data_IF_244553079376
#
_entry.id   IF_244553079376
#
_cell.length_a   1.000
_cell.length_b   1.000
_cell.length_c   1.000
_cell.angle_alpha   90.00
_cell.angle_beta   90.00
_cell.angle_gamma   90.00
#
_symmetry.space_group_name_H-M   'P 1'
#
loop_
_entity.id
_entity.type
_entity.pdbx_description
1 polymer ?
#
# COMPACT_ATOMS: atom_id res chain seq x y z
N UNK A 1 20.16 -0.42 12.52
CA UNK A 1 18.92 0.33 12.71
C UNK A 1 18.04 -1.26 12.37
N UNK A 2 17.15 -1.72 13.52
CA UNK A 2 16.39 -2.80 13.18
C UNK A 2 14.97 -2.68 12.25
N UNK A 3 15.34 -3.04 10.98
CA UNK A 3 14.41 -2.94 9.97
C UNK A 3 12.91 -3.96 10.48
N UNK A 4 12.38 -2.88 10.84
CA UNK A 4 10.84 -3.98 11.33
C UNK A 4 10.34 -5.00 10.09
N UNK A 5 10.67 -5.87 9.91
CA UNK A 5 9.50 -6.75 9.04
C UNK A 5 8.34 -6.32 8.57
N UNK A 6 8.41 -6.13 7.32
CA UNK A 6 7.12 -5.50 6.64
C UNK A 6 5.76 -6.64 6.81
N UNK A 7 6.54 -7.65 6.56
CA UNK A 7 5.44 -8.64 6.25
C UNK A 7 4.61 -8.92 7.70
N UNK A 8 5.78 -8.95 8.75
CA UNK A 8 4.85 -8.98 10.54
C UNK A 8 4.11 -8.01 10.50
N UNK A 9 4.00 -7.04 10.44
CA UNK A 9 3.58 -5.69 10.70
C UNK A 9 2.26 -5.72 10.19
N UNK A 10 2.19 -5.93 8.66
CA UNK A 10 0.67 -6.38 7.87
C UNK A 10 0.36 -7.40 8.50
N UNK A 11 0.60 -8.52 8.82
CA UNK A 11 0.06 -9.31 9.59
C UNK A 11 -0.86 -9.10 10.57
N UNK A 12 0.02 -8.39 11.23
CA UNK A 12 -0.61 -7.91 12.65
C UNK A 12 -1.48 -6.89 12.94
N UNK A 13 -1.07 -6.23 11.23
CA UNK A 13 -2.78 -5.48 10.88
C UNK A 13 -3.78 -6.26 10.43
N UNK A 14 -3.87 -7.53 10.00
CA UNK A 14 -4.83 -8.07 9.30
C UNK A 14 -4.58 -7.69 7.57
N UNK A 15 -3.74 -6.55 7.03
CA UNK A 15 -3.79 -6.36 6.21
C UNK A 15 -3.31 -8.07 4.76
N UNK A 16 -3.88 -8.55 4.07
CA UNK A 16 -3.74 -9.14 3.03
C UNK A 16 -3.97 -7.97 1.27
N UNK A 17 -3.06 -8.66 0.75
CA UNK A 17 -3.65 -8.42 -1.10
C UNK A 17 -4.37 -9.58 -1.45
N UNK A 18 -5.65 -9.78 -2.33
CA UNK A 18 -5.79 -10.55 -3.04
C UNK A 18 -5.54 -10.17 -4.15
N UNK A 19 -4.76 -11.48 -4.38
CA UNK A 19 -4.30 -11.47 -6.26
C UNK A 19 -4.60 -12.66 -6.32
N UNK A 20 -4.65 -12.86 -7.82
CA UNK A 20 -5.57 -14.18 -8.87
C UNK A 20 -4.20 -15.00 -8.65
N UNK A 21 -4.62 -15.66 -9.42
CA UNK A 21 -2.94 -16.89 -10.27
C UNK A 21 -2.53 -15.92 -11.75
N UNK A 22 -1.25 -15.89 -11.02
CA UNK A 22 -0.51 -15.81 -12.33
C UNK A 22 -0.35 -13.61 -12.20
N UNK A 23 -1.14 -13.23 -11.11
CA UNK A 23 -0.67 -11.93 -10.49
C UNK A 23 0.62 -11.61 -10.46
N UNK A 24 1.08 -10.02 -10.49
CA UNK A 24 2.64 -9.50 -10.26
C UNK A 24 2.53 -8.05 -9.91
N UNK A 25 3.05 -8.19 -8.90
CA UNK A 25 2.85 -6.93 -7.97
C UNK A 25 4.25 -6.31 -9.12
N UNK A 26 4.06 -5.27 -9.35
CA UNK A 26 5.46 -4.35 -9.90
C UNK A 26 5.89 -3.55 -8.85
N UNK A 27 5.00 -2.62 -8.47
CA UNK A 27 4.96 -1.92 -7.31
C UNK A 27 4.07 -1.31 -6.34
N UNK A 28 4.95 -1.48 -5.01
CA UNK A 28 3.90 -0.85 -3.83
C UNK A 28 3.88 0.73 -3.56
N UNK A 29 3.35 1.40 -3.15
CA UNK A 29 3.17 2.52 -2.18
C UNK A 29 2.68 1.96 -0.78
N UNK A 30 3.62 1.98 0.15
CA UNK A 30 2.72 1.95 1.75
C UNK A 30 2.82 3.57 1.97
N UNK A 31 1.52 3.03 2.61
CA UNK A 31 1.15 4.79 3.55
C UNK A 31 1.24 3.91 5.05
N UNK A 32 1.76 4.71 6.24
CA UNK A 32 1.89 3.52 7.75
C UNK A 32 1.36 5.12 8.55
N UNK A 33 0.35 5.10 9.48
CA UNK A 33 0.24 6.02 10.60
C UNK A 33 1.47 5.60 11.69
N UNK A 34 2.04 6.19 12.15
CA UNK A 34 2.76 5.64 13.12
C UNK A 34 2.91 6.22 14.24
N UNK A 35 2.28 5.66 15.73
CA UNK A 35 2.05 6.24 17.12
C UNK A 35 3.60 6.11 17.45
N UNK A 36 4.58 7.56 17.96
CA UNK A 36 5.14 7.25 18.70
C UNK A 36 5.15 7.40 19.81
N UNK A 37 6.33 6.79 20.97
CA UNK A 37 6.77 6.57 22.28
C UNK A 37 6.00 7.72 23.06
N UNK A 38 6.04 8.95 22.77
CA UNK A 38 6.11 10.35 23.34
C UNK A 38 4.38 10.44 23.47
N UNK A 39 3.52 10.14 22.49
CA UNK A 39 2.62 9.82 22.07
C UNK A 39 2.21 10.80 20.63
N UNK A 40 3.48 11.72 20.08
CA UNK A 40 2.83 12.10 18.78
C UNK A 40 2.33 11.39 17.40
N UNK A 41 1.96 11.45 16.92
CA UNK A 41 1.54 10.66 15.44
C UNK A 41 2.26 10.78 14.75
N UNK A 42 2.37 10.43 13.66
CA UNK A 42 3.01 10.45 11.67
C UNK A 42 3.03 9.60 11.27
N UNK A 43 2.87 10.35 9.78
CA UNK A 43 2.53 9.90 9.00
C UNK A 43 4.15 9.16 7.90
N UNK A 44 4.20 8.17 7.30
CA UNK A 44 5.34 8.21 6.69
C UNK A 44 4.67 7.14 5.54
N UNK A 45 5.30 7.72 4.52
CA UNK A 45 5.51 7.11 3.03
C UNK A 45 6.59 6.46 2.33
N UNK A 46 6.46 5.11 1.91
CA UNK A 46 7.81 4.84 0.96
C UNK A 46 7.17 4.07 -0.03
N UNK A 47 7.60 4.05 -1.21
CA UNK A 47 7.66 3.38 -2.67
C UNK A 47 8.74 2.31 -2.78
N UNK A 48 8.49 1.35 -3.91
CA UNK A 48 9.42 0.91 -3.90
C UNK A 48 10.40 0.68 -4.22
N UNK A 49 11.67 0.24 -4.64
CA UNK A 49 13.25 0.88 -5.17
C UNK A 49 12.57 1.06 -6.85
N UNK A 50 13.08 1.94 -7.49
CA UNK A 50 12.88 2.14 -8.87
C UNK A 50 11.89 2.98 -9.21
N UNK A 51 10.28 2.96 -8.06
CA UNK A 51 9.61 3.29 -8.85
C UNK A 51 9.71 4.94 -9.16
N UNK A 52 9.66 5.94 -10.09
CA UNK A 52 9.47 6.92 -10.53
C UNK A 52 8.41 7.78 -9.90
N UNK A 53 8.61 9.48 -10.13
CA UNK A 53 7.73 10.30 -8.89
C UNK A 53 6.35 10.36 -9.81
N UNK A 54 6.85 9.73 -11.28
CA UNK A 54 5.31 9.80 -12.31
C UNK A 54 4.39 8.75 -11.96
N UNK A 55 4.87 7.60 -11.63
CA UNK A 55 4.37 6.12 -11.44
C UNK A 55 3.86 6.20 -9.98
N UNK A 56 4.16 7.06 -9.20
CA UNK A 56 4.25 7.56 -7.54
C UNK A 56 3.10 8.15 -7.80
N UNK A 57 2.61 9.18 -8.38
CA UNK A 57 1.78 10.18 -8.28
C UNK A 57 0.42 9.60 -8.91
N UNK A 58 0.99 9.01 -9.99
CA UNK A 58 -0.45 8.30 -10.88
C UNK A 58 -1.18 7.33 -9.55
N UNK A 59 -0.05 6.36 -8.94
CA UNK A 59 -1.11 5.51 -8.29
C UNK A 59 -1.74 6.04 -7.03
N UNK A 60 -1.13 7.02 -6.53
CA UNK A 60 -1.54 7.93 -5.30
C UNK A 60 -2.95 8.50 -6.32
N UNK A 61 -3.08 8.67 -7.33
CA UNK A 61 -4.26 9.49 -7.74
C UNK A 61 -5.66 8.25 -7.80
N UNK A 62 -4.65 7.21 -8.31
CA UNK A 62 -5.50 5.87 -8.63
C UNK A 62 -6.36 5.41 -7.63
N UNK A 63 -5.70 5.57 -6.05
CA UNK A 63 -5.76 5.01 -5.02
C UNK A 63 -7.00 5.26 -4.53
N UNK A 64 -6.85 7.20 -4.16
CA UNK A 64 -8.12 7.79 -4.26
C UNK A 64 -9.28 7.71 -4.44
N UNK A 65 -9.54 7.22 -5.93
CA UNK A 65 -10.69 7.01 -6.87
C UNK A 65 -11.03 5.87 -6.07
N UNK A 66 -9.93 4.65 -6.34
CA UNK A 66 -10.48 3.38 -5.82
C UNK A 66 -11.47 3.37 -4.44
N UNK A 67 -10.85 3.81 -3.19
CA UNK A 67 -10.85 4.64 -2.44
C UNK A 67 -12.31 5.01 -2.16
N UNK A 68 -12.60 5.81 -2.77
CA UNK A 68 -14.00 6.51 -3.39
C UNK A 68 -14.68 5.70 -3.79
N UNK A 69 -14.77 5.25 -4.79
CA UNK A 69 -15.80 4.33 -5.31
C UNK A 69 -16.28 2.82 -5.21
N UNK A 70 -14.81 2.46 -4.48
CA UNK A 70 -14.91 0.78 -4.02
C UNK A 70 -13.86 0.24 -5.23
N UNK A 71 -13.26 -0.97 -4.53
CA UNK A 71 -12.53 -2.17 -5.36
C UNK A 71 -13.49 -2.10 -6.05
N UNK A 72 -12.81 -2.11 -7.62
CA UNK A 72 -14.17 -3.55 -8.74
C UNK A 72 -13.10 -4.17 -8.95
N UNK A 73 -13.22 -5.64 -8.60
CA UNK A 73 -12.60 -6.62 -9.70
C UNK A 73 -12.77 -6.71 -11.16
N UNK A 74 -11.93 -6.62 -11.55
CA UNK A 74 -11.63 -6.69 -13.10
C UNK A 74 -12.67 -7.53 -13.81
N UNK A 75 -12.79 -9.05 -12.86
CA UNK A 75 -13.77 -10.25 -13.30
C UNK A 75 -14.99 -10.22 -13.46
N UNK A 76 -15.89 -8.77 -12.79
CA UNK A 76 -16.83 -9.16 -12.64
C UNK A 76 -17.88 -8.31 -13.77
N UNK A 77 -17.16 -8.26 -14.88
CA UNK A 77 -17.64 -7.99 -16.01
C UNK A 77 -18.37 -9.05 -17.02
N UNK A 78 -18.94 -9.79 -16.43
CA UNK A 78 -19.75 -10.72 -17.50
C UNK A 78 -20.99 -10.46 -18.03
#
# INVERSE_FOLDING_TARGET
>A
MAGSDISRIMQSLGITLDLSDGDLVSDLILIAKIHKPDGGVTLISRTSEGTDWITRRGMIAAANEVDATGYRDADDTT
#
